data_IF_112439849463
#
_entry.id   IF_112439849463
#
_cell.length_a   1.000
_cell.length_b   1.000
_cell.length_c   1.000
_cell.angle_alpha   90.00
_cell.angle_beta   90.00
_cell.angle_gamma   90.00
#
_symmetry.space_group_name_H-M   'P 1'
#
loop_
_entity.id
_entity.type
_entity.pdbx_description
1 polymer ?
#
# COMPACT_ATOMS: atom_id res chain seq x y z
N UNK A 1 75.85 -31.94 -18.41
CA UNK A 1 75.82 -30.74 -19.60
C UNK A 1 75.04 -29.55 -19.68
N UNK A 2 75.64 -28.62 -18.42
CA UNK A 2 74.17 -27.10 -18.18
C UNK A 2 73.08 -27.30 -17.52
N UNK A 3 72.91 -25.99 -16.77
CA UNK A 3 73.22 -25.48 -15.73
C UNK A 3 72.46 -24.18 -15.69
N UNK A 4 72.71 -24.28 -14.06
CA UNK A 4 71.34 -22.71 -13.58
C UNK A 4 70.45 -23.33 -12.94
N UNK A 5 70.24 -23.11 -11.69
CA UNK A 5 70.27 -21.84 -10.72
C UNK A 5 69.52 -21.46 -10.61
N UNK A 6 68.77 -20.92 -9.52
CA UNK A 6 68.87 -20.84 -7.93
C UNK A 6 67.59 -20.20 -7.50
N UNK A 7 67.44 -21.02 -5.80
CA UNK A 7 66.06 -19.93 -5.93
C UNK A 7 65.09 -20.45 -4.49
N UNK A 8 66.34 -20.63 -2.98
CA UNK A 8 66.37 -20.16 -1.97
C UNK A 8 64.70 -20.39 -1.18
N UNK A 9 64.52 -22.04 -0.67
CA UNK A 9 63.67 -21.93 0.34
C UNK A 9 63.50 -21.54 1.36
N UNK A 10 62.87 -20.34 2.02
CA UNK A 10 62.81 -20.18 3.63
C UNK A 10 61.75 -20.10 3.78
N UNK A 11 61.39 -21.00 4.58
CA UNK A 11 59.83 -20.94 5.83
C UNK A 11 59.83 -19.70 6.32
N UNK A 12 58.82 -19.15 6.51
CA UNK A 12 58.81 -18.08 7.40
C UNK A 12 57.43 -18.11 7.98
N UNK A 13 56.66 -18.44 9.17
CA UNK A 13 56.52 -18.86 10.00
C UNK A 13 54.93 -17.48 10.26
N UNK A 14 53.65 -18.13 10.09
CA UNK A 14 52.64 -16.73 10.06
C UNK A 14 52.30 -16.64 11.27
N UNK A 15 52.45 -15.62 11.60
CA UNK A 15 52.37 -14.65 12.57
C UNK A 15 50.96 -14.63 12.63
N UNK A 16 50.17 -15.21 13.52
CA UNK A 16 48.80 -14.54 14.34
C UNK A 16 48.94 -13.04 14.21
N UNK A 17 48.05 -12.29 13.81
CA UNK A 17 47.64 -10.99 14.97
C UNK A 17 46.94 -9.77 13.09
N UNK A 18 45.77 -10.37 13.30
CA UNK A 18 45.12 -8.72 13.27
C UNK A 18 43.23 -9.00 12.84
N UNK A 19 42.82 -9.74 13.68
CA UNK A 19 41.23 -9.92 13.86
C UNK A 19 41.09 -7.76 13.85
N UNK A 20 40.70 -7.03 12.69
CA UNK A 20 40.32 -5.83 12.94
C UNK A 20 40.55 -5.36 11.50
N UNK A 21 39.83 -5.38 10.21
CA UNK A 21 38.97 -4.52 9.84
C UNK A 21 38.60 -5.23 8.43
N UNK A 22 37.20 -5.99 8.38
CA UNK A 22 36.61 -6.06 7.31
C UNK A 22 36.17 -4.77 6.62
N UNK A 23 37.01 -4.42 5.27
CA UNK A 23 36.96 -3.21 4.67
C UNK A 23 35.23 -3.35 4.31
N UNK A 24 34.34 -2.30 5.09
CA UNK A 24 32.88 -2.36 4.44
C UNK A 24 33.24 -1.58 3.53
N UNK A 25 32.75 -2.27 2.47
CA UNK A 25 31.65 -1.63 1.46
C UNK A 25 30.86 -0.28 1.43
N UNK A 26 31.59 1.26 0.84
CA UNK A 26 30.96 1.47 1.26
C UNK A 26 29.25 1.66 1.00
N UNK A 27 28.46 1.94 1.66
CA UNK A 27 26.82 1.98 1.54
C UNK A 27 26.53 0.34 1.73
N UNK A 28 27.08 -0.54 2.11
CA UNK A 28 26.84 -1.52 2.23
C UNK A 28 25.63 -2.16 2.97
N UNK A 29 25.22 -1.15 4.12
CA UNK A 29 23.90 -1.19 4.54
C UNK A 29 22.74 -0.64 4.28
N UNK A 30 23.15 0.24 3.64
CA UNK A 30 22.07 1.17 2.93
C UNK A 30 21.31 -0.07 2.62
N UNK A 31 22.36 -0.62 1.06
CA UNK A 31 21.70 -1.50 0.06
C UNK A 31 20.60 -3.24 1.04
N UNK A 32 20.86 -3.09 2.51
CA UNK A 32 20.23 -3.87 3.12
C UNK A 32 18.60 -3.61 3.08
N UNK A 33 18.48 -1.97 2.65
CA UNK A 33 17.12 -1.22 3.04
C UNK A 33 17.08 -1.04 1.86
N UNK A 34 17.38 -0.24 0.97
CA UNK A 34 16.82 0.66 -0.37
C UNK A 34 18.13 0.39 -0.93
N UNK A 35 17.66 0.34 -2.51
CA UNK A 35 18.78 0.07 -3.59
C UNK A 35 19.39 1.36 -3.83
N UNK A 36 18.50 2.14 -4.38
CA UNK A 36 18.47 3.90 -4.49
C UNK A 36 17.87 4.52 -4.50
N UNK A 37 17.85 5.77 -4.18
CA UNK A 37 16.80 6.97 -3.83
C UNK A 37 17.27 7.28 -5.88
N UNK A 38 16.57 8.27 -6.01
CA UNK A 38 16.14 8.53 -7.11
C UNK A 38 15.11 10.14 -7.36
N UNK A 39 15.72 11.26 -8.33
CA UNK A 39 15.07 12.69 -8.36
C UNK A 39 14.89 12.14 -10.10
N UNK A 40 13.53 12.47 -10.10
CA UNK A 40 13.18 12.34 -11.95
C UNK A 40 12.46 13.68 -11.68
N UNK A 41 12.78 14.63 -12.46
CA UNK A 41 12.10 16.03 -13.41
C UNK A 41 11.70 16.14 -14.52
N UNK A 42 9.84 16.82 -14.27
CA UNK A 42 9.33 16.28 -16.02
C UNK A 42 9.80 17.68 -16.58
N UNK A 43 10.37 17.28 -17.90
CA UNK A 43 10.86 19.15 -18.64
C UNK A 43 9.58 19.13 -19.66
N UNK A 44 9.39 20.34 -19.30
CA UNK A 44 8.17 20.31 -20.38
C UNK A 44 8.32 20.84 -22.09
N UNK A 45 9.57 20.93 -22.20
CA UNK A 45 9.85 21.10 -23.90
C UNK A 45 10.60 20.29 -24.60
N UNK A 46 11.02 19.05 -23.42
CA UNK A 46 11.44 17.25 -24.06
C UNK A 46 10.26 16.78 -23.76
N UNK A 47 9.53 16.82 -22.76
CA UNK A 47 8.45 15.59 -22.33
C UNK A 47 9.37 15.42 -21.00
N UNK A 48 9.15 13.59 -21.05
CA UNK A 48 9.90 12.87 -19.73
C UNK A 48 11.20 12.91 -20.73
N UNK A 49 12.49 14.17 -20.58
CA UNK A 49 13.43 13.97 -21.69
C UNK A 49 14.53 12.37 -21.23
N UNK A 50 14.49 12.21 -22.09
CA UNK A 50 15.11 10.73 -22.77
C UNK A 50 15.88 9.97 -21.77
N UNK A 51 15.66 9.72 -20.55
CA UNK A 51 16.46 8.63 -20.27
C UNK A 51 15.78 7.17 -20.58
N UNK A 52 16.45 5.95 -21.06
CA UNK A 52 15.85 4.91 -21.17
C UNK A 52 15.33 4.13 -20.63
N UNK A 53 15.16 4.43 -19.13
CA UNK A 53 14.59 3.80 -17.90
C UNK A 53 13.48 3.35 -17.72
N UNK A 54 13.16 2.64 -17.22
CA UNK A 54 11.47 2.49 -16.94
C UNK A 54 10.75 3.14 -16.04
N UNK A 55 12.12 3.34 -15.12
CA UNK A 55 11.70 4.19 -13.73
C UNK A 55 11.22 5.56 -14.01
N UNK A 56 11.78 5.94 -15.24
CA UNK A 56 11.66 7.84 -15.58
C UNK A 56 10.22 7.89 -15.75
N UNK A 57 9.69 7.23 -16.94
CA UNK A 57 8.59 7.09 -17.22
C UNK A 57 7.22 6.57 -16.32
N UNK A 58 7.68 5.57 -15.35
CA UNK A 58 6.50 4.90 -14.00
C UNK A 58 6.65 6.27 -12.75
N UNK A 59 7.89 7.20 -12.39
CA UNK A 59 7.68 8.25 -11.88
C UNK A 59 6.41 9.15 -11.88
N UNK A 60 5.98 9.31 -13.22
CA UNK A 60 5.30 10.56 -13.27
C UNK A 60 3.58 9.82 -13.81
N UNK A 61 2.93 10.16 -13.30
CA UNK A 61 1.26 9.33 -13.94
C UNK A 61 0.97 9.46 -15.51
N UNK A 62 0.32 9.02 -15.77
CA UNK A 62 -0.22 9.17 -17.29
C UNK A 62 -1.20 9.58 -17.76
N UNK A 63 -2.04 10.42 -17.06
CA UNK A 63 -2.56 10.39 -16.78
C UNK A 63 -3.54 11.99 -15.84
N UNK A 64 -3.98 13.15 -16.22
CA UNK A 64 -4.42 14.07 -15.74
C UNK A 64 -5.64 13.10 -14.50
N UNK A 65 -5.33 13.23 -13.58
CA UNK A 65 -6.11 12.78 -12.53
C UNK A 65 -7.32 13.66 -11.81
N UNK A 66 -6.97 14.68 -11.90
CA UNK A 66 -7.73 15.85 -11.44
C UNK A 66 -7.37 16.41 -9.98
N UNK A 67 -6.28 15.42 -9.78
CA UNK A 67 -5.72 15.76 -8.05
C UNK A 67 -4.22 16.91 -8.35
N UNK A 68 -4.96 18.16 -7.50
CA UNK A 68 -4.08 18.89 -7.13
C UNK A 68 -3.46 18.57 -5.91
N UNK A 69 -1.97 18.77 -6.36
CA UNK A 69 -1.02 18.82 -5.03
C UNK A 69 -0.11 16.89 -5.15
N UNK A 70 0.34 16.97 -3.94
CA UNK A 70 1.63 16.20 -3.90
C UNK A 70 0.86 14.55 -3.81
N UNK A 71 1.30 13.62 -4.91
CA UNK A 71 0.62 12.75 -5.29
C UNK A 71 1.67 11.59 -4.95
N UNK A 72 1.38 10.38 -3.57
CA UNK A 72 2.93 9.34 -3.26
C UNK A 72 1.81 7.65 -3.85
N UNK A 73 2.20 6.85 -4.40
CA UNK A 73 2.15 5.68 -5.01
C UNK A 73 3.57 4.80 -5.31
N UNK A 74 2.86 3.77 -5.44
CA UNK A 74 4.21 2.69 -5.57
C UNK A 74 3.66 2.42 -7.03
N UNK A 75 5.08 1.45 -7.68
CA UNK A 75 5.10 0.93 -9.01
C UNK A 75 6.28 -0.15 -8.69
N UNK A 76 5.89 -1.08 -9.79
CA UNK A 76 7.25 -2.29 -9.53
C UNK A 76 7.44 -2.84 -10.95
N UNK A 77 8.55 -2.96 -10.45
CA UNK A 77 9.69 -3.53 -12.12
C UNK A 77 10.01 -4.43 -11.78
N UNK A 78 9.89 -5.52 -13.30
CA UNK A 78 10.40 -6.27 -13.25
C UNK A 78 12.13 -6.59 -13.53
N UNK A 79 12.69 -7.40 -12.60
CA UNK A 79 14.16 -7.88 -12.54
C UNK A 79 14.66 -8.01 -13.76
N UNK A 80 15.47 -7.22 -15.17
CA UNK A 80 15.82 -8.23 -15.93
C UNK A 80 16.70 -9.57 -15.87
N UNK A 81 16.61 -10.58 -16.11
CA UNK A 81 17.34 -11.82 -16.01
C UNK A 81 18.65 -11.85 -17.08
N UNK A 82 20.08 -11.34 -16.15
CA UNK A 82 21.53 -11.30 -17.01
C UNK A 82 21.94 -10.12 -16.72
N UNK A 83 21.83 -9.11 -16.41
CA UNK A 83 22.37 -7.58 -16.18
C UNK A 83 22.54 -7.28 -14.81
N UNK A 84 23.72 -7.54 -14.36
CA UNK A 84 24.61 -7.33 -13.06
C UNK A 84 25.32 -6.52 -13.44
N UNK A 85 24.70 -4.97 -14.52
CA UNK A 85 25.34 -3.86 -15.22
C UNK A 85 25.45 -3.30 -13.73
N UNK A 86 26.16 -2.26 -12.99
CA UNK A 86 26.32 -1.13 -12.74
C UNK A 86 25.49 -0.20 -13.30
N UNK A 87 24.11 -0.20 -12.87
CA UNK A 87 23.04 0.97 -13.53
C UNK A 87 23.34 2.36 -13.78
N UNK A 88 24.68 2.78 -12.72
CA UNK A 88 25.05 4.10 -12.53
C UNK A 88 26.12 3.92 -12.95
N UNK A 89 26.73 3.91 -14.16
CA UNK A 89 27.99 4.39 -14.35
C UNK A 89 28.82 5.27 -15.43
N UNK A 90 27.17 6.20 -15.90
CA UNK A 90 27.86 7.41 -16.32
C UNK A 90 27.04 8.13 -15.68
N UNK A 91 27.92 9.45 -15.19
CA UNK A 91 27.19 10.51 -14.12
C UNK A 91 26.74 11.16 -15.19
N UNK A 92 25.67 11.07 -15.60
CA UNK A 92 24.71 11.52 -16.71
C UNK A 92 24.59 13.03 -15.88
N UNK A 93 25.29 13.72 -16.38
CA UNK A 93 25.20 15.15 -15.91
C UNK A 93 23.95 15.47 -16.00
N UNK A 94 23.11 15.37 -14.46
CA UNK A 94 21.78 16.05 -15.10
C UNK A 94 21.66 17.23 -14.64
N UNK A 95 20.88 17.30 -16.01
CA UNK A 95 19.99 19.33 -17.13
C UNK A 95 19.76 19.95 -15.27
N UNK A 96 20.89 20.31 -14.97
CA UNK A 96 20.67 21.17 -13.42
C UNK A 96 19.61 22.29 -13.50
N UNK A 97 19.51 22.88 -14.71
CA UNK A 97 18.54 23.93 -15.45
C UNK A 97 17.08 23.75 -15.64
N UNK A 98 16.59 22.24 -15.86
CA UNK A 98 15.17 21.36 -15.99
C UNK A 98 14.23 22.73 -15.11
N UNK A 99 13.07 22.99 -15.40
CA UNK A 99 11.87 24.13 -14.66
C UNK A 99 11.83 23.36 -13.59
N UNK A 100 11.22 23.90 -12.42
CA UNK A 100 10.88 23.32 -10.85
C UNK A 100 9.36 22.48 -11.09
N UNK A 101 8.96 22.56 -12.71
CA UNK A 101 7.43 22.48 -12.47
C UNK A 101 6.66 21.37 -11.84
N UNK A 102 7.49 20.24 -12.23
CA UNK A 102 7.05 18.54 -11.53
C UNK A 102 7.97 17.83 -11.25
N UNK A 103 8.44 17.38 -10.36
CA UNK A 103 9.87 16.59 -9.93
C UNK A 103 9.03 15.37 -8.94
N UNK A 104 9.88 14.54 -8.81
CA UNK A 104 9.10 13.31 -8.47
C UNK A 104 10.41 12.60 -7.47
N UNK A 105 10.19 11.87 -6.62
CA UNK A 105 11.23 11.68 -5.64
C UNK A 105 11.26 10.34 -5.09
N UNK A 106 12.03 9.23 -5.46
CA UNK A 106 11.70 7.97 -6.04
C UNK A 106 12.52 7.04 -5.22
N UNK A 107 11.98 6.06 -3.82
CA UNK A 107 12.63 4.99 -3.18
C UNK A 107 12.43 3.94 -4.06
N UNK A 108 13.41 2.93 -4.66
CA UNK A 108 13.86 1.92 -4.57
C UNK A 108 14.23 1.03 -3.89
N UNK A 109 13.43 -0.16 -3.41
CA UNK A 109 14.04 -1.16 -2.41
C UNK A 109 12.82 -2.92 -3.08
N UNK A 110 14.25 -3.85 -2.72
CA UNK A 110 13.99 -5.21 -2.60
C UNK A 110 13.03 -5.53 -1.74
N UNK A 111 12.85 -5.09 -0.79
CA UNK A 111 11.64 -5.21 0.57
C UNK A 111 10.50 -4.75 -0.02
N UNK A 112 9.30 -5.09 0.67
CA UNK A 112 7.92 -4.93 0.22
C UNK A 112 7.51 -4.09 1.35
N UNK A 113 8.24 -3.27 2.06
CA UNK A 113 7.46 -2.57 3.66
C UNK A 113 7.02 -1.35 3.33
N UNK A 114 6.27 -1.67 2.25
CA UNK A 114 5.33 0.02 1.37
C UNK A 114 5.25 0.44 3.00
N UNK A 115 4.80 0.09 3.75
CA UNK A 115 4.02 1.33 4.76
C UNK A 115 5.28 2.36 5.34
N UNK A 116 6.34 1.65 5.79
CA UNK A 116 7.39 2.20 6.12
C UNK A 116 8.18 2.91 5.05
N UNK A 117 8.04 2.95 3.47
CA UNK A 117 9.09 4.10 2.73
C UNK A 117 7.48 4.77 2.01
N UNK A 118 6.23 4.56 2.56
CA UNK A 118 5.77 5.70 2.73
C UNK A 118 5.74 7.00 3.53
N UNK A 119 6.09 6.08 4.90
CA UNK A 119 6.15 7.17 6.04
C UNK A 119 7.68 7.78 5.62
N UNK A 120 8.13 7.08 5.09
CA UNK A 120 10.00 7.94 5.19
C UNK A 120 9.62 9.00 3.69
N UNK A 121 9.01 8.56 2.90
CA UNK A 121 8.95 9.68 2.00
C UNK A 121 8.25 10.75 1.93
N UNK A 122 7.30 10.61 3.06
CA UNK A 122 6.72 11.88 3.65
C UNK A 122 7.13 12.97 4.69
N UNK A 123 8.28 12.17 4.97
CA UNK A 123 9.80 12.74 6.24
C UNK A 123 10.73 13.29 4.95
N UNK A 124 10.78 12.77 3.64
CA UNK A 124 11.98 13.70 3.00
C UNK A 124 11.77 14.26 2.11
N UNK A 125 10.18 13.80 1.42
CA UNK A 125 10.03 14.75 0.20
C UNK A 125 10.01 15.98 0.56
N UNK A 126 8.76 17.06 1.62
CA UNK A 126 9.09 17.99 1.80
C UNK A 126 10.64 18.65 2.10
N UNK A 127 11.13 18.23 2.71
CA UNK A 127 12.66 19.01 2.98
C UNK A 127 13.75 18.53 2.16
N UNK A 128 13.66 18.01 1.16
CA UNK A 128 14.34 17.34 -0.63
C UNK A 128 13.63 19.25 -0.88
N UNK A 129 12.43 18.87 -0.93
CA UNK A 129 12.10 20.21 -2.23
C UNK A 129 11.96 21.83 -1.78
N UNK A 130 12.57 21.40 -0.44
CA UNK A 130 13.03 23.00 0.14
C UNK A 130 14.56 23.06 -0.08
N UNK A 131 15.71 21.95 0.45
CA UNK A 131 16.97 21.88 0.65
C UNK A 131 18.06 21.18 -0.18
N UNK A 132 17.30 20.02 -1.36
CA UNK A 132 18.14 19.79 -2.48
C UNK A 132 18.77 18.26 -2.50
N UNK A 133 19.73 18.43 -2.88
CA UNK A 133 20.80 17.60 -2.65
C UNK A 133 21.64 17.28 -1.37
N UNK A 134 21.93 18.11 -0.53
CA UNK A 134 22.47 18.10 1.06
C UNK A 134 21.67 17.58 1.95
N UNK A 135 20.34 17.79 1.48
CA UNK A 135 19.08 16.99 2.55
C UNK A 135 19.35 15.24 2.02
N UNK A 136 18.92 15.13 0.91
CA UNK A 136 19.36 13.25 0.22
C UNK A 136 20.45 12.83 0.71
N UNK A 137 21.66 13.49 0.75
CA UNK A 137 23.18 13.06 1.16
C UNK A 137 22.47 12.52 2.67
N UNK A 138 22.30 13.61 3.22
CA UNK A 138 22.15 13.42 4.92
C UNK A 138 21.42 12.12 5.12
N UNK A 139 20.11 12.44 4.67
CA UNK A 139 19.17 10.91 4.46
C UNK A 139 19.81 9.65 4.33
N UNK A 140 20.54 9.46 3.15
CA UNK A 140 20.95 8.59 3.00
C UNK A 140 22.25 8.21 3.72
N UNK A 141 22.92 8.93 4.22
CA UNK A 141 23.93 8.34 5.41
C UNK A 141 23.53 8.31 6.54
N UNK A 142 22.24 8.33 7.08
CA UNK A 142 21.45 8.26 8.27
C UNK A 142 21.15 6.72 7.86
N UNK A 143 20.62 6.33 6.66
CA UNK A 143 19.81 5.04 5.94
C UNK A 143 20.61 4.14 6.11
N UNK A 144 22.53 4.34 5.86
CA UNK A 144 23.38 3.58 6.20
C UNK A 144 23.54 2.96 7.10
N UNK A 145 23.25 3.84 8.34
CA UNK A 145 23.38 3.82 9.57
C UNK A 145 22.51 2.87 10.14
N UNK A 146 21.35 2.64 9.53
CA UNK A 146 20.46 1.69 9.80
C UNK A 146 20.91 0.41 10.47
N UNK A 147 20.57 -0.59 11.35
CA UNK A 147 20.91 -1.77 11.75
C UNK A 147 20.04 -2.36 10.35
N UNK A 148 20.54 -3.77 10.47
CA UNK A 148 20.22 -4.90 9.42
C UNK A 148 18.55 -5.29 9.53
N UNK A 149 17.68 -5.35 8.42
CA UNK A 149 16.42 -5.65 8.79
C UNK A 149 16.34 -6.85 8.87
N UNK A 150 16.29 -7.31 10.34
CA UNK A 150 16.04 -9.31 10.64
C UNK A 150 14.69 -9.16 11.22
N UNK A 151 14.20 -10.28 10.69
CA UNK A 151 12.53 -10.70 11.34
C UNK A 151 12.39 -11.07 12.78
N UNK A 152 11.26 -10.28 13.18
CA UNK A 152 11.03 -10.83 14.59
C UNK A 152 12.09 -9.50 15.58
N UNK A 153 12.65 -8.90 15.17
CA UNK A 153 12.79 -7.61 15.55
C UNK A 153 12.41 -6.39 15.63
N UNK A 154 12.33 -5.71 16.78
CA UNK A 154 11.82 -4.38 16.71
C UNK A 154 13.42 -3.09 16.53
N UNK A 155 13.20 -2.10 15.68
CA UNK A 155 14.25 -1.43 15.11
C UNK A 155 14.08 -0.15 14.93
N UNK A 156 14.73 0.57 15.49
CA UNK A 156 14.62 2.01 15.75
C UNK A 156 15.28 2.69 14.51
N UNK A 157 14.71 2.87 13.59
CA UNK A 157 15.19 3.79 12.03
C UNK A 157 15.20 6.03 12.51
N UNK A 158 16.44 5.91 13.02
CA UNK A 158 17.17 7.63 12.66
C UNK A 158 16.69 7.92 11.52
N UNK A 159 16.16 8.93 10.76
CA UNK A 159 15.82 9.53 9.96
C UNK A 159 15.64 11.14 10.53
N UNK A 160 15.96 12.53 9.74
CA UNK A 160 15.64 13.64 9.53
C UNK A 160 14.77 14.19 10.69
N UNK A 161 15.80 13.59 12.28
CA UNK A 161 15.47 14.32 13.52
C UNK A 161 13.99 13.53 14.00
N UNK A 162 13.80 12.55 13.41
CA UNK A 162 12.97 11.59 13.70
C UNK A 162 13.50 10.12 13.82
N UNK A 163 12.53 9.48 14.81
CA UNK A 163 13.47 7.96 15.19
C UNK A 163 11.78 7.36 14.68
N UNK A 164 12.13 6.50 13.60
CA UNK A 164 11.22 5.64 13.27
C UNK A 164 10.99 4.37 13.82
N UNK A 165 10.41 3.83 14.76
CA UNK A 165 10.44 2.63 15.44
C UNK A 165 9.08 1.17 15.04
N UNK A 166 9.90 0.90 14.06
CA UNK A 166 9.35 -0.45 13.59
C UNK A 166 9.52 -2.01 14.17
N UNK A 167 8.61 -2.59 13.84
CA UNK A 167 8.92 -4.07 14.05
C UNK A 167 8.76 -5.18 12.60
N UNK A 168 10.45 -5.77 12.50
CA UNK A 168 10.78 -6.48 10.92
C UNK A 168 9.23 -7.76 11.15
N UNK A 169 8.53 -8.45 10.25
CA UNK A 169 7.86 -9.31 10.45
C UNK A 169 7.95 -10.46 10.55
N UNK A 170 8.02 -11.43 11.37
CA UNK A 170 8.81 -12.99 11.44
C UNK A 170 7.45 -14.09 11.13
N UNK A 171 7.53 -15.08 10.38
CA UNK A 171 7.09 -15.97 10.36
C UNK A 171 6.10 -16.36 11.73
N UNK A 172 6.67 -16.73 12.62
CA UNK A 172 6.23 -17.01 13.73
C UNK A 172 5.32 -15.84 14.81
N UNK A 173 5.38 -14.33 14.04
CA UNK A 173 4.19 -13.15 14.29
C UNK A 173 2.95 -14.40 14.55
N UNK A 174 1.93 -13.68 15.22
CA UNK A 174 0.49 -14.40 15.30
C UNK A 174 0.14 -13.37 14.14
N UNK A 175 -0.65 -13.80 14.11
CA UNK A 175 -2.23 -12.66 12.60
C UNK A 175 -2.85 -11.97 13.78
N UNK A 176 -2.94 -10.78 13.67
CA UNK A 176 -3.46 -9.48 14.31
C UNK A 176 -2.64 -9.16 15.74
N UNK A 177 -1.21 -9.47 16.36
CA UNK A 177 -0.63 -9.27 17.37
C UNK A 177 -0.22 -8.00 16.96
N UNK A 178 -0.85 -6.75 18.13
CA UNK A 178 -0.46 -5.45 17.68
C UNK A 178 1.18 -5.58 17.90
N UNK A 179 1.99 -5.13 17.32
CA UNK A 179 3.39 -5.36 16.67
C UNK A 179 4.65 -4.76 17.86
N UNK A 180 3.74 -3.97 18.62
CA UNK A 180 4.14 -2.97 20.04
C UNK A 180 4.00 -3.16 21.08
N UNK A 181 4.11 -4.44 21.75
CA UNK A 181 4.11 -4.34 23.06
C UNK A 181 5.16 -3.06 23.96
N UNK A 182 4.50 -1.55 23.64
CA UNK A 182 5.57 -1.13 24.57
C UNK A 182 6.82 -1.60 25.37
N UNK A 183 7.53 -1.35 25.30
CA UNK A 183 9.26 -1.30 26.55
C UNK A 183 8.27 0.05 26.73
N UNK A 184 8.62 0.69 27.70
CA UNK A 184 8.49 1.72 28.28
C UNK A 184 10.05 2.11 28.39
N UNK A 185 10.67 2.70 27.45
CA UNK A 185 11.58 3.02 27.55
C UNK A 185 11.54 4.89 27.94
N UNK A 186 11.43 5.23 28.97
CA UNK A 186 11.61 6.29 29.78
C UNK A 186 13.13 6.94 29.12
N UNK A 187 12.60 8.22 28.67
CA UNK A 187 13.64 9.10 28.36
C UNK A 187 14.49 9.29 26.76
N UNK A 188 13.24 8.57 25.62
CA UNK A 188 13.56 9.46 24.18
C UNK A 188 13.32 10.46 24.00
N UNK A 189 13.49 11.60 23.96
CA UNK A 189 12.34 13.11 23.67
C UNK A 189 13.57 13.28 22.29
N UNK A 190 12.53 13.41 20.91
CA UNK A 190 11.96 13.65 21.01
C UNK A 190 10.83 11.90 20.75
N UNK A 191 9.43 11.74 21.10
CA UNK A 191 8.84 10.46 20.90
C UNK A 191 8.95 9.82 19.67
N UNK A 192 9.49 8.11 19.17
CA UNK A 192 9.45 7.87 18.21
C UNK A 192 8.24 7.95 17.68
N UNK A 193 8.06 7.84 16.16
CA UNK A 193 7.14 7.63 15.16
C UNK A 193 7.10 6.23 15.11
N UNK A 194 5.72 5.55 15.57
CA UNK A 194 5.76 3.95 16.13
C UNK A 194 4.69 3.54 14.67
N UNK A 195 5.26 2.83 14.13
CA UNK A 195 4.33 2.31 12.80
C UNK A 195 4.30 1.01 13.41
N UNK A 196 2.62 1.12 13.03
CA UNK A 196 2.31 -0.37 13.82
C UNK A 196 2.81 -1.80 12.36
N UNK A 197 2.62 -1.57 11.53
CA UNK A 197 3.62 -2.43 10.09
C UNK A 197 4.54 -1.96 9.46
N UNK A 198 5.33 -2.49 8.93
CA UNK A 198 5.68 -2.02 7.70
C UNK A 198 5.49 -2.36 6.45
N UNK A 199 4.50 -3.52 6.39
CA UNK A 199 3.91 -3.84 5.03
C UNK A 199 2.70 -3.01 4.93
N UNK A 200 1.30 -3.33 5.60
CA UNK A 200 0.09 -3.08 5.82
C UNK A 200 -0.18 -1.88 5.36
N UNK A 201 -1.14 -1.66 4.62
CA UNK A 201 -1.49 0.03 4.54
C UNK A 201 -2.96 -0.50 4.96
N UNK A 202 -4.11 0.84 4.93
CA UNK A 202 -4.95 1.14 5.41
C UNK A 202 -6.14 -0.03 4.64
N UNK A 203 -6.17 -1.24 5.31
CA UNK A 203 -7.61 -2.18 4.20
C UNK A 203 -8.53 -1.62 4.51
N UNK A 204 -8.99 -0.91 5.22
CA UNK A 204 -10.48 -0.40 5.24
C UNK A 204 -10.58 0.91 4.13
N UNK A 205 -9.23 2.01 4.58
CA UNK A 205 -9.79 3.00 3.72
C UNK A 205 -9.62 2.59 1.84
N UNK A 206 -8.74 1.64 1.41
CA UNK A 206 -8.61 0.84 0.43
C UNK A 206 -10.29 -0.11 0.02
N UNK A 207 -10.56 -0.71 1.17
CA UNK A 207 -11.94 -1.20 0.35
C UNK A 207 -13.16 -0.96 0.65
N UNK A 208 -12.95 0.42 1.66
CA UNK A 208 -14.38 0.64 1.73
C UNK A 208 -16.07 1.03 0.94
N UNK A 209 -15.02 0.89 -0.31
CA UNK A 209 -15.84 0.82 -1.88
C UNK A 209 -16.41 -0.25 -2.71
N UNK A 210 -16.02 -1.33 -1.81
CA UNK A 210 -15.41 -2.84 -2.24
C UNK A 210 -15.94 -3.67 -1.21
N UNK A 211 -16.32 -3.23 0.00
CA UNK A 211 -16.73 -4.33 0.88
C UNK A 211 -18.32 -4.92 0.76
N UNK A 212 -18.58 -4.47 0.07
CA UNK A 212 -19.73 -5.83 -0.61
C UNK A 212 -19.20 -6.95 -1.20
N UNK A 213 -18.58 -6.83 -1.84
CA UNK A 213 -17.67 -8.06 -2.77
C UNK A 213 -16.22 -8.39 -1.83
N UNK A 214 -16.17 -8.36 -0.86
CA UNK A 214 -14.67 -8.51 -0.67
C UNK A 214 -14.60 -9.75 -0.27
N UNK A 215 -15.71 -10.74 -0.10
CA UNK A 215 -15.79 -12.53 -0.48
C UNK A 215 -15.44 -12.94 -1.58
N UNK A 216 -15.88 -12.00 -2.55
CA UNK A 216 -15.68 -12.80 -4.21
C UNK A 216 -13.95 -12.23 -4.39
N UNK A 217 -13.85 -11.15 -3.98
CA UNK A 217 -12.32 -10.22 -4.50
C UNK A 217 -11.43 -11.40 -3.53
N UNK A 218 -11.56 -11.86 -2.20
CA UNK A 218 -10.54 -12.49 -1.97
C UNK A 218 -10.92 -13.91 -2.15
N UNK A 219 -11.74 -14.50 -3.36
CA UNK A 219 -12.00 -16.09 -4.10
C UNK A 219 -11.09 -16.01 -5.35
N UNK A 220 -10.88 -14.28 -5.91
CA UNK A 220 -10.49 -14.22 -7.09
C UNK A 220 -9.12 -14.07 -6.42
N UNK A 221 -8.33 -13.36 -5.05
CA UNK A 221 -7.44 -13.47 -5.12
C UNK A 221 -6.67 -15.21 -4.78
N UNK A 222 -7.45 -15.63 -4.22
CA UNK A 222 -7.06 -17.48 -3.97
C UNK A 222 -6.61 -17.96 -5.65
N UNK A 223 -7.41 -17.31 -6.09
CA UNK A 223 -7.35 -18.00 -7.26
C UNK A 223 -6.25 -17.59 -8.60
N UNK A 224 -6.07 -16.75 -8.31
CA UNK A 224 -4.80 -15.68 -9.28
C UNK A 224 -5.90 -15.09 -10.35
N UNK A 225 -6.89 -15.15 -10.49
CA UNK A 225 -7.72 -14.41 -11.23
C UNK A 225 -7.59 -13.30 -11.82
N UNK A 226 -7.07 -13.02 -13.22
CA UNK A 226 -7.02 -11.01 -13.94
C UNK A 226 -7.87 -10.35 -13.46
N UNK A 227 -7.33 -9.31 -12.84
CA UNK A 227 -7.32 -8.39 -12.29
C UNK A 227 -7.27 -6.81 -12.71
N UNK A 228 -8.38 -6.17 -13.79
CA UNK A 228 -7.97 -4.97 -13.03
C UNK A 228 -8.86 -3.38 -12.95
N UNK A 229 -7.96 -2.99 -12.09
CA UNK A 229 -8.27 -1.92 -11.65
C UNK A 229 -8.40 -0.51 -12.05
N UNK A 230 -9.29 -0.28 -12.29
CA UNK A 230 -9.35 1.28 -12.69
C UNK A 230 -9.92 2.38 -11.64
N UNK A 231 -8.64 3.22 -11.20
CA UNK A 231 -8.93 4.17 -10.03
C UNK A 231 -8.45 5.54 -11.03
N UNK A 232 -9.50 6.13 -9.85
CA UNK A 232 -9.47 7.58 -10.09
C UNK A 232 -8.17 8.66 -10.17
N UNK A 233 -6.87 7.90 -9.05
CA UNK A 233 -6.00 8.76 -8.50
C UNK A 233 -4.63 7.16 -8.86
N UNK A 234 -3.38 7.34 -9.28
CA UNK A 234 -2.09 6.52 -8.82
C UNK A 234 -2.14 5.87 -7.56
N UNK A 235 -2.12 6.93 -6.52
CA UNK A 235 -2.19 6.58 -5.34
C UNK A 235 -3.20 5.40 -4.78
N UNK A 236 -4.45 5.72 -5.21
CA UNK A 236 -6.04 4.95 -5.21
C UNK A 236 -5.92 4.01 -5.81
N UNK A 237 -5.01 3.80 -7.00
CA UNK A 237 -4.64 2.18 -7.88
C UNK A 237 -3.67 1.53 -6.86
N UNK A 238 -2.54 2.26 -6.56
CA UNK A 238 -1.16 1.04 -6.17
C UNK A 238 -1.68 1.04 -4.81
N UNK A 239 -2.45 1.10 -3.79
CA UNK A 239 -3.18 1.13 -2.67
C UNK A 239 -4.07 0.12 -2.60
N UNK A 240 -4.65 0.48 -3.86
CA UNK A 240 -5.82 -1.30 -3.80
C UNK A 240 -5.14 -2.33 -4.45
N UNK A 241 -4.42 -2.22 -5.33
CA UNK A 241 -3.86 -3.60 -5.93
C UNK A 241 -2.65 -4.32 -4.63
N UNK A 242 -2.11 -3.45 -3.81
CA UNK A 242 -1.40 -3.61 -2.77
C UNK A 242 -2.49 -4.30 -1.27
N UNK A 243 -3.55 -3.62 -1.37
CA UNK A 243 -4.29 -4.52 -0.56
C UNK A 243 -4.81 -5.75 -0.94
N UNK A 244 -5.53 -5.61 -2.09
CA UNK A 244 -5.40 -7.00 -3.04
C UNK A 244 -4.76 -8.29 -2.41
N UNK A 245 -3.24 -7.80 -2.34
CA UNK A 245 -2.08 -8.93 -2.66
C UNK A 245 -1.73 -9.97 -0.79
N UNK A 246 -2.21 -8.53 -0.23
CA UNK A 246 -2.35 -8.98 0.79
C UNK A 246 -3.13 -9.38 1.79
N UNK A 247 -4.59 -9.31 0.83
CA UNK A 247 -6.21 -10.01 1.69
C UNK A 247 -5.76 -11.08 2.18
N UNK A 248 -5.19 -12.01 1.22
CA UNK A 248 -4.81 -13.69 1.49
C UNK A 248 -3.74 -14.25 2.12
N UNK A 249 -3.22 -12.92 3.18
CA UNK A 249 -2.28 -13.11 3.93
C UNK A 249 -2.96 -14.51 5.28
N UNK A 250 -2.41 -15.12 5.66
CA UNK A 250 -0.59 -15.36 5.98
C UNK A 250 -0.16 -15.71 4.55
N UNK A 251 -1.02 -16.06 3.41
CA UNK A 251 -0.50 -16.61 2.30
C UNK A 251 0.29 -15.69 1.62
N UNK A 252 1.23 -16.25 0.44
CA UNK A 252 1.98 -15.29 -0.10
C UNK A 252 1.38 -15.29 -1.51
N UNK A 253 0.79 -13.92 -2.37
CA UNK A 253 0.22 -14.00 -3.13
C UNK A 253 1.69 -14.18 -4.62
N UNK A 254 1.07 -15.17 -5.35
CA UNK A 254 2.45 -15.54 -6.15
C UNK A 254 1.73 -15.13 -7.42
N UNK A 255 1.11 -14.93 -7.82
CA UNK A 255 1.01 -14.14 -8.98
C UNK A 255 1.39 -12.75 -8.89
N UNK A 256 1.78 -11.98 -10.72
CA UNK A 256 2.19 -10.77 -11.56
C UNK A 256 1.27 -9.95 -10.83
N UNK A 257 1.71 -8.74 -10.18
CA UNK A 257 0.90 -7.32 -10.21
C UNK A 257 1.41 -6.58 -9.94
N UNK A 258 0.79 -5.43 -10.52
CA UNK A 258 1.56 -4.11 -11.08
C UNK A 258 0.44 -3.00 -10.58
N UNK A 259 0.59 -2.47 -9.11
CA UNK A 259 0.28 -1.72 -8.49
C UNK A 259 -0.11 -0.34 -8.80
N UNK A 260 0.80 0.37 -9.75
CA UNK A 260 0.63 1.09 -10.88
C UNK A 260 1.09 0.90 -12.16
N UNK A 261 0.64 0.64 -13.12
CA UNK A 261 0.20 0.23 -15.04
C UNK A 261 -0.12 1.64 -15.47
N UNK A 262 1.26 1.38 -16.42
CA UNK A 262 1.29 3.36 -17.42
C UNK A 262 1.37 2.30 -19.16
N UNK A 263 0.37 3.34 -19.90
CA UNK A 263 0.71 3.09 -21.30
C UNK A 263 2.19 3.74 -21.58
N UNK A 264 3.43 3.73 -20.99
CA UNK A 264 4.61 3.56 -21.01
C UNK A 264 5.26 2.52 -20.43
N UNK A 265 4.78 1.46 -19.82
CA UNK A 265 5.32 0.36 -19.26
C UNK A 265 5.92 -0.17 -20.28
N UNK A 266 7.52 -1.25 -20.04
CA UNK A 266 8.04 -1.51 -20.98
C UNK A 266 7.33 -2.94 -21.76
N UNK A 267 6.33 -3.13 -20.36
CA UNK A 267 5.19 -4.53 -20.96
C UNK A 267 4.06 -4.79 -21.56
N UNK A 268 4.02 -3.32 -22.05
CA UNK A 268 2.80 -2.47 -21.98
C UNK A 268 1.92 -3.88 -23.50
N UNK A 269 2.89 -4.26 -23.89
CA UNK A 269 2.13 -5.04 -25.36
C UNK A 269 1.82 -6.11 -25.23
N UNK A 270 2.54 -7.14 -23.62
CA UNK A 270 2.30 -8.54 -22.98
C UNK A 270 0.73 -8.11 -22.53
N UNK A 271 0.42 -7.51 -21.78
CA UNK A 271 -0.27 -7.45 -21.15
C UNK A 271 -1.62 -6.68 -21.68
N UNK A 272 -1.56 -5.78 -22.83
CA UNK A 272 -2.74 -5.89 -23.68
C UNK A 272 -3.04 -6.18 -25.25
N UNK A 273 -1.93 -7.45 -25.53
CA UNK A 273 -2.25 -8.18 -26.59
C UNK A 273 -3.63 -8.90 -26.50
N UNK A 274 -4.53 -8.88 -27.36
CA UNK A 274 -5.89 -9.72 -27.62
C UNK A 274 -5.80 -11.22 -28.18
N UNK A 275 -4.42 -11.53 -28.37
CA UNK A 275 -4.15 -13.15 -29.23
C UNK A 275 -4.20 -14.03 -28.55
N UNK A 276 -3.61 -13.93 -27.10
CA UNK A 276 -3.90 -15.08 -25.95
C UNK A 276 -4.67 -14.22 -25.14
N UNK A 277 -4.68 -15.38 -23.79
CA UNK A 277 -5.64 -15.33 -22.59
C UNK A 277 -4.85 -14.37 -21.95
N UNK A 278 -5.98 -13.38 -20.67
CA UNK A 278 -5.30 -12.03 -19.89
C UNK A 278 -4.41 -13.13 -19.27
N UNK A 279 -2.96 -13.08 -18.86
CA UNK A 279 -1.77 -13.74 -17.78
C UNK A 279 -2.47 -13.29 -16.41
N UNK A 280 -2.21 -14.24 -15.25
CA UNK A 280 -2.67 -14.25 -13.92
C UNK A 280 -2.01 -13.16 -13.51
N UNK A 281 -2.24 -12.02 -13.52
CA UNK A 281 -2.32 -10.69 -13.10
C UNK A 281 -2.86 -9.93 -12.47
N UNK A 282 -2.97 -8.79 -11.77
CA UNK A 282 -3.48 -7.56 -10.92
C UNK A 282 -2.71 -6.51 -11.58
N UNK A 283 -3.17 -5.60 -12.30
CA UNK A 283 -3.22 -4.39 -12.94
C UNK A 283 -3.78 -3.00 -12.28
N UNK A 284 -3.17 -2.63 -11.68
CA UNK A 284 -3.58 -0.58 -11.39
C UNK A 284 -3.66 -0.07 -12.63
N UNK A 285 -4.38 0.63 -12.88
CA UNK A 285 -4.41 2.10 -14.27
C UNK A 285 -5.42 2.81 -13.77
N UNK A 286 -5.13 4.55 -14.08
CA UNK A 286 -5.95 5.92 -13.75
C UNK A 286 -6.20 5.93 -15.51
N UNK A 287 -5.57 5.50 -16.73
CA UNK A 287 -5.68 6.15 -17.93
C UNK A 287 -6.87 5.80 -18.51
N UNK A 288 -8.17 6.74 -18.97
CA UNK A 288 -9.18 6.00 -19.56
C UNK A 288 -9.02 5.36 -20.92
N UNK A 289 -7.51 5.27 -21.48
CA UNK A 289 -7.16 4.49 -22.74
C UNK A 289 -7.70 3.14 -22.29
N UNK A 290 -7.32 2.62 -20.48
CA UNK A 290 -7.38 1.28 -20.67
C UNK A 290 -8.98 0.84 -20.63
N UNK A 291 -9.59 1.64 -20.30
CA UNK A 291 -11.33 1.30 -20.76
C UNK A 291 -11.72 0.32 -21.64
N UNK A 292 -11.60 0.64 -23.11
CA UNK A 292 -11.25 -0.07 -24.47
C UNK A 292 -10.65 -0.98 -24.63
N UNK A 293 -9.20 -1.37 -23.51
CA UNK A 293 -8.16 -2.28 -23.73
C UNK A 293 -8.43 -3.47 -23.27
N UNK A 294 -8.77 -3.21 -21.81
CA UNK A 294 -9.05 -4.09 -21.66
C UNK A 294 -10.68 -4.47 -21.04
N UNK A 295 -11.73 -4.09 -21.58
CA UNK A 295 -13.22 -3.78 -22.08
C UNK A 295 -13.18 -5.77 -21.96
N UNK A 296 -12.70 -6.65 -22.04
CA UNK A 296 -13.37 -8.02 -21.87
C UNK A 296 -12.19 -8.84 -20.74
N UNK A 297 -11.39 -8.38 -20.32
CA UNK A 297 -10.94 -8.71 -18.99
C UNK A 297 -12.08 -9.73 -18.12
N UNK A 298 -11.51 -10.82 -17.83
CA UNK A 298 -12.73 -11.70 -17.10
C UNK A 298 -13.43 -10.61 -15.71
N UNK A 299 -12.29 -10.09 -15.22
CA UNK A 299 -12.56 -8.79 -13.56
C UNK A 299 -12.20 -7.47 -14.00
N UNK A 300 -13.14 -6.77 -14.20
CA UNK A 300 -12.68 -5.55 -14.03
C UNK A 300 -13.22 -4.63 -12.76
N UNK A 301 -12.42 -3.82 -11.76
CA UNK A 301 -13.24 -3.23 -10.88
C UNK A 301 -12.40 -1.56 -11.33
N UNK A 302 -14.04 -1.22 -10.97
CA UNK A 302 -14.11 0.27 -11.04
C UNK A 302 -13.92 1.22 -9.71
N UNK A 303 -13.08 2.00 -9.47
CA UNK A 303 -13.03 2.94 -8.54
C UNK A 303 -13.00 4.58 -8.38
N UNK A 304 -13.71 5.06 -7.49
CA UNK A 304 -14.08 6.51 -7.92
C UNK A 304 -15.52 6.82 -8.04
N UNK A 305 -15.66 7.76 -9.23
CA UNK A 305 -17.04 8.29 -9.60
C UNK A 305 -18.25 7.36 -9.19
N UNK A 306 -19.45 7.49 -8.82
CA UNK A 306 -20.68 6.86 -8.09
C UNK A 306 -21.52 6.37 -9.57
N UNK A 307 -21.28 7.25 -10.67
CA UNK A 307 -22.24 6.57 -11.90
C UNK A 307 -20.98 5.42 -12.86
N UNK A 308 -19.66 5.46 -12.76
CA UNK A 308 -19.15 4.05 -12.87
C UNK A 308 -18.58 3.16 -12.54
N UNK A 309 -18.50 3.38 -10.50
CA UNK A 309 -18.03 2.71 -9.57
C UNK A 309 -18.63 1.18 -9.36
N UNK A 310 -17.83 0.44 -9.45
CA UNK A 310 -18.45 -1.00 -9.18
C UNK A 310 -17.63 -2.23 -9.44
N UNK A 311 -17.75 -3.39 -9.45
CA UNK A 311 -16.81 -4.88 -9.82
C UNK A 311 -17.77 -5.32 -11.25
N UNK A 312 -17.12 -5.22 -12.21
CA UNK A 312 -18.01 -6.63 -13.40
C UNK A 312 -17.07 -7.33 -13.34
N UNK A 313 -17.67 -8.62 -13.32
CA UNK A 313 -17.46 -9.67 -13.19
C UNK A 313 -18.72 -10.92 -13.42
N UNK A 314 -18.94 -11.50 -14.20
CA UNK A 314 -19.74 -12.89 -14.57
C UNK A 314 -19.41 -14.52 -12.95
N UNK A 315 -17.94 -13.95 -12.58
CA UNK A 315 -17.78 -14.78 -11.41
C UNK A 315 -18.85 -14.82 -10.26
N UNK A 316 -19.21 -16.15 -9.70
CA UNK A 316 -20.20 -16.43 -8.57
C UNK A 316 -19.29 -16.80 -7.22
N UNK A 317 -19.43 -16.51 -5.98
CA UNK A 317 -18.74 -17.50 -5.06
C UNK A 317 -18.71 -18.69 -4.62
N UNK A 318 -18.18 -19.29 -4.89
CA UNK A 318 -18.52 -21.03 -4.28
C UNK A 318 -17.76 -21.39 -3.55
N UNK A 319 -16.27 -20.39 -2.76
CA UNK A 319 -16.40 -21.04 -1.59
C UNK A 319 -17.03 -20.90 -0.34
N UNK A 320 -18.46 -21.51 -0.47
CA UNK A 320 -19.28 -21.14 1.06
C UNK A 320 -19.15 -23.22 1.06
N UNK A 321 -18.52 -23.77 2.39
CA UNK A 321 -19.13 -24.82 2.95
C UNK A 321 -18.04 -25.26 3.95
N UNK A 322 -16.46 -25.33 3.72
CA UNK A 322 -15.66 -25.72 4.93
C UNK A 322 -15.34 -24.48 5.76
N UNK A 323 -16.06 -24.99 6.77
CA UNK A 323 -15.77 -23.11 8.05
C UNK A 323 -14.88 -24.14 8.75
N UNK A 324 -14.24 -25.78 8.99
CA UNK A 324 -13.03 -26.01 9.13
C UNK A 324 -11.84 -25.94 8.32
N UNK A 325 -11.54 -25.39 7.55
CA UNK A 325 -10.14 -25.00 6.41
C UNK A 325 -10.15 -23.13 6.91
N UNK A 326 -11.69 -23.21 6.75
CA UNK A 326 -11.40 -21.25 6.99
C UNK A 326 -11.04 -20.76 8.09
N UNK A 327 -11.27 -21.77 9.47
CA UNK A 327 -11.34 -21.37 10.98
C UNK A 327 -9.75 -22.16 10.70
N UNK A 328 -9.47 -23.05 10.02
CA UNK A 328 -7.92 -23.23 10.10
C UNK A 328 -6.61 -22.42 9.62
N UNK A 329 -6.89 -21.48 8.31
CA UNK A 329 -6.19 -21.18 7.97
C UNK A 329 -5.95 -19.23 7.74
N UNK A 330 -7.36 -18.74 7.99
CA UNK A 330 -7.83 -17.39 7.54
C UNK A 330 -8.65 -16.61 9.12
N UNK A 331 -9.05 -17.22 10.21
CA UNK A 331 -10.26 -17.19 11.35
C UNK A 331 -9.58 -15.86 11.72
N UNK A 332 -8.29 -15.20 11.46
CA UNK A 332 -7.32 -14.34 12.74
C UNK A 332 -7.79 -12.98 11.53
N UNK A 333 -7.22 -13.04 10.57
CA UNK A 333 -6.86 -11.75 10.31
C UNK A 333 -8.58 -11.34 8.94
N UNK A 334 -9.12 -12.31 9.10
CA UNK A 334 -10.37 -11.95 8.45
C UNK A 334 -11.56 -11.57 9.21
N UNK A 335 -11.67 -12.43 10.63
CA UNK A 335 -12.50 -11.97 11.85
C UNK A 335 -12.41 -10.20 12.57
N UNK A 336 -10.86 -10.40 12.42
CA UNK A 336 -10.20 -8.94 13.05
C UNK A 336 -10.34 -8.07 11.98
N UNK A 337 -10.11 -7.68 10.39
CA UNK A 337 -9.90 -7.03 9.80
C UNK A 337 -10.97 -6.35 8.86
N UNK A 338 -11.39 -7.89 8.13
CA UNK A 338 -12.76 -7.67 7.57
C UNK A 338 -14.01 -8.06 7.82
N UNK A 339 -14.16 -9.04 8.76
CA UNK A 339 -15.23 -9.13 9.27
C UNK A 339 -16.28 -8.46 10.31
N UNK A 340 -15.51 -7.31 10.86
CA UNK A 340 -16.00 -6.01 11.98
C UNK A 340 -16.79 -5.44 10.66
N UNK A 341 -15.85 -4.82 9.63
CA UNK A 341 -16.24 -4.35 8.55
C UNK A 341 -17.65 -4.54 7.56
N UNK A 342 -17.74 -6.21 7.10
CA UNK A 342 -19.18 -6.60 6.25
C UNK A 342 -19.99 -6.56 7.82
N UNK A 343 -20.10 -6.61 9.06
CA UNK A 343 -20.66 -6.73 10.29
C UNK A 343 -21.39 -5.58 9.91
N UNK A 344 -20.58 -4.43 10.08
CA UNK A 344 -21.60 -3.31 10.03
C UNK A 344 -22.31 -2.61 9.02
N UNK A 345 -22.34 -3.51 8.14
CA UNK A 345 -23.38 -3.19 6.67
C UNK A 345 -24.22 -4.39 6.62
N UNK A 346 -24.63 -5.07 8.36
CA UNK A 346 -25.23 -6.36 7.88
C UNK A 346 -26.64 -5.53 7.74
N UNK A 347 -27.85 -6.65 6.96
CA UNK A 347 -29.12 -6.70 6.18
C UNK A 347 -30.11 -6.14 7.11
N UNK A 348 -30.77 -4.91 7.23
CA UNK A 348 -31.63 -4.05 7.85
C UNK A 348 -32.93 -5.47 8.83
N UNK A 349 -33.10 -6.62 7.95
CA UNK A 349 -34.08 -7.58 8.67
C UNK A 349 -33.53 -7.92 10.08
N UNK A 350 -31.91 -7.64 9.92
CA UNK A 350 -31.50 -8.27 11.21
C UNK A 350 -31.56 -7.18 12.56
N UNK A 351 -31.63 -5.78 11.84
CA UNK A 351 -32.02 -4.72 12.92
C UNK A 351 -32.91 -4.84 13.65
N UNK A 352 -34.13 -4.76 13.26
CA UNK A 352 -35.45 -5.55 13.52
C UNK A 352 -35.67 -6.59 14.32
N UNK A 353 -35.29 -7.31 14.28
CA UNK A 353 -35.12 -8.19 15.31
C UNK A 353 -33.59 -8.28 16.00
N UNK A 354 -33.26 -7.20 16.08
CA UNK A 354 -32.14 -7.28 17.60
C UNK A 354 -32.83 -6.12 18.07
N UNK A 355 -34.27 -5.23 17.56
CA UNK A 355 -34.67 -4.60 18.24
C UNK A 355 -35.49 -4.86 19.38
N UNK A 356 -35.64 -6.20 19.41
CA UNK A 356 -37.22 -6.47 19.72
C UNK A 356 -36.71 -7.40 20.80
N UNK A 357 -35.53 -7.81 21.24
CA UNK A 357 -35.12 -7.84 22.67
C UNK A 357 -34.24 -7.05 23.55
N UNK A 358 -34.18 -5.80 22.75
CA UNK A 358 -33.71 -4.78 23.47
C UNK A 358 -34.68 -3.60 24.14
N UNK A 359 -34.25 -2.92 25.46
CA UNK A 359 -34.42 -2.13 26.10
C UNK A 359 -34.55 -0.89 25.52
N UNK A 360 -35.83 -0.05 26.06
CA UNK A 360 -36.52 1.12 25.45
C UNK A 360 -34.88 2.40 25.41
N UNK A 361 -34.98 2.49 26.69
CA UNK A 361 -33.88 2.90 26.42
C UNK A 361 -32.31 3.05 25.41
N UNK A 362 -32.23 1.59 25.57
CA UNK A 362 -30.82 1.22 24.68
C UNK A 362 -31.08 1.75 23.03
N UNK A 363 -32.35 1.73 22.61
CA UNK A 363 -33.34 2.05 21.07
C UNK A 363 -33.79 3.69 20.90
N UNK A 364 -33.62 4.15 22.72
CA UNK A 364 -33.68 5.86 22.29
C UNK A 364 -32.15 6.16 22.11
N UNK A 365 -31.08 5.61 22.58
CA UNK A 365 -29.77 6.24 22.33
C UNK A 365 -29.09 5.99 21.42
N UNK A 366 -29.75 4.67 20.16
CA UNK A 366 -29.38 4.21 19.28
C UNK A 366 -30.20 5.23 18.21
N UNK A 367 -31.53 5.49 18.36
CA UNK A 367 -32.19 6.61 17.69
C UNK A 367 -31.07 7.82 17.78
N UNK A 368 -30.73 8.32 19.06
CA UNK A 368 -29.75 9.81 18.82
C UNK A 368 -28.92 9.57 18.31
N UNK A 369 -28.35 8.85 18.38
CA UNK A 369 -26.82 8.88 17.43
C UNK A 369 -26.93 8.75 16.33
N UNK A 370 -28.24 7.55 15.33
CA UNK A 370 -28.11 7.27 14.38
C UNK A 370 -28.70 9.41 13.76
N UNK A 371 -29.45 9.78 14.70
CA UNK A 371 -29.56 11.33 14.43
C UNK A 371 -28.51 12.17 14.22
N UNK A 372 -27.75 12.23 15.13
CA UNK A 372 -26.45 12.78 15.58
C UNK A 372 -25.37 13.08 14.01
N UNK A 373 -25.41 11.61 13.40
CA UNK A 373 -24.45 10.97 12.74
C UNK A 373 -25.25 11.51 11.14
N UNK A 374 -26.49 11.42 11.06
CA UNK A 374 -27.33 11.99 10.33
C UNK A 374 -27.16 13.40 10.07
N UNK A 375 -27.11 13.94 10.93
CA UNK A 375 -27.19 16.01 10.57
C UNK A 375 -25.76 16.16 10.50
N UNK A 376 -24.33 15.47 11.18
CA UNK A 376 -23.34 15.85 10.59
C UNK A 376 -23.12 15.24 9.22
N UNK A 377 -23.44 14.45 9.18
CA UNK A 377 -23.09 13.94 7.26
C UNK A 377 -24.31 14.83 6.47
N UNK A 378 -25.28 15.79 6.70
CA UNK A 378 -25.54 16.76 5.69
C UNK A 378 -24.81 17.94 6.26
N UNK A 379 -24.10 18.31 7.47
CA UNK A 379 -23.86 19.46 7.96
C UNK A 379 -22.26 19.87 7.31
N UNK A 380 -21.72 18.66 7.30
CA UNK A 380 -20.21 18.59 6.91
C UNK A 380 -19.96 17.70 5.21
N UNK A 381 -20.92 18.22 4.47
CA UNK A 381 -21.40 17.36 3.05
C UNK A 381 -20.56 15.99 3.22
N UNK A 382 -20.27 15.16 3.86
CA UNK A 382 -19.83 13.80 3.65
C UNK A 382 -20.30 13.38 2.31
N UNK A 383 -19.31 12.84 1.55
CA UNK A 383 -19.83 11.93 0.08
C UNK A 383 -21.08 11.09 -0.29
N UNK A 384 -21.76 10.92 0.71
CA UNK A 384 -23.07 9.87 0.92
C UNK A 384 -23.87 10.63 -0.11
N UNK A 385 -25.06 10.03 -0.98
CA UNK A 385 -25.57 9.86 -1.63
C UNK A 385 -26.90 10.29 -1.35
N UNK A 386 -27.60 11.36 -1.37
CA UNK A 386 -28.87 11.83 -0.87
C UNK A 386 -30.01 11.04 -0.69
N UNK A 387 -29.93 9.43 -1.52
CA UNK A 387 -31.19 8.71 -1.67
C UNK A 387 -30.90 7.44 -0.09
N UNK A 388 -29.32 7.68 0.53
CA UNK A 388 -29.12 6.63 1.56
C UNK A 388 -29.52 7.36 2.58
N UNK A 389 -29.07 8.53 2.68
CA UNK A 389 -29.64 9.72 3.77
C UNK A 389 -30.68 9.69 3.82
N UNK A 390 -31.66 9.74 2.87
CA UNK A 390 -33.38 9.50 2.76
C UNK A 390 -34.00 8.27 3.54
N UNK A 391 -33.11 7.17 2.95
CA UNK A 391 -33.00 5.94 3.45
C UNK A 391 -32.74 5.61 4.78
N UNK A 392 -31.58 6.66 5.21
CA UNK A 392 -31.57 6.25 6.89
C UNK A 392 -32.35 6.79 7.75
N UNK A 393 -32.80 8.68 7.40
CA UNK A 393 -34.17 9.04 7.79
C UNK A 393 -35.19 7.97 7.77
N UNK A 394 -35.74 7.47 6.67
CA UNK A 394 -36.79 6.44 6.66
C UNK A 394 -36.64 5.11 8.07
N UNK A 395 -35.46 4.65 7.87
CA UNK A 395 -35.45 4.01 8.66
C UNK A 395 -35.03 4.29 10.47
N UNK A 396 -34.94 5.41 10.33
CA UNK A 396 -34.69 5.77 11.78
C UNK A 396 -36.49 6.05 12.57
N UNK A 397 -37.47 7.10 11.52
CA UNK A 397 -38.94 7.22 11.55
C UNK A 397 -39.92 5.53 11.63
N UNK A 398 -38.98 4.52 11.09
CA UNK A 398 -39.71 3.27 11.34
C UNK A 398 -39.03 2.71 12.71
N UNK A 399 -37.99 3.01 13.06
CA UNK A 399 -37.78 2.29 14.55
C UNK A 399 -38.24 3.72 15.31
N UNK A 400 -38.76 4.60 15.08
CA UNK A 400 -39.50 5.61 16.20
C UNK A 400 -40.84 5.18 16.42
N UNK A 401 -41.73 4.88 15.02
CA UNK A 401 -42.77 4.43 15.10
C UNK A 401 -43.01 2.86 15.45
N UNK A 402 -41.55 2.12 16.08
CA UNK A 402 -42.11 0.83 17.11
C UNK A 402 -41.79 0.73 18.47
N UNK A 403 -41.66 2.27 19.07
CA UNK A 403 -41.60 2.48 20.15
C UNK A 403 -42.52 3.08 20.52
N UNK A 404 -43.03 3.04 21.90
CA UNK A 404 -44.04 4.04 22.54
C UNK A 404 -44.68 4.94 22.39
N UNK A 405 -45.95 5.53 22.57
CA UNK A 405 -45.95 7.22 22.24
C UNK A 405 -45.98 8.13 22.80
N UNK A 406 -45.25 8.15 24.45
CA UNK A 406 -44.24 8.85 24.96
C UNK A 406 -42.73 8.72 24.77
N UNK A 407 -42.48 7.80 24.40
CA UNK A 407 -41.05 7.99 24.08
C UNK A 407 -40.78 8.43 22.18
N UNK A 408 -42.17 8.43 21.64
CA UNK A 408 -42.46 9.17 19.96
C UNK A 408 -42.49 10.38 20.55
N UNK A 409 -43.21 10.85 21.11
CA UNK A 409 -43.21 12.52 21.32
C UNK A 409 -42.24 13.12 22.41
N UNK A 410 -40.94 12.52 22.64
CA UNK A 410 -39.61 13.19 23.09
C UNK A 410 -38.66 13.16 21.88
N UNK A 411 -38.58 11.94 21.20
CA UNK A 411 -37.99 12.14 19.46
C UNK A 411 -38.47 12.96 18.81
N UNK A 412 -39.72 12.88 18.70
CA UNK A 412 -39.96 13.70 17.88
C UNK A 412 -39.76 15.57 18.13
N UNK A 413 -39.01 15.64 18.84
CA UNK A 413 -38.84 17.24 19.58
C UNK A 413 -37.40 17.59 19.56
N UNK A 414 -36.55 16.50 19.59
CA UNK A 414 -35.01 16.72 19.26
C UNK A 414 -35.14 15.97 17.55
#
# INVERSE_FOLDING_TARGET
MDLYESGHARTYTKSEKSASAVSRMPWARFSCWVECVCVVTFDLELGQAIEKTNICYLSFPDSYSGCLGDTQFSFRVRQSVGQKSSWFCEEDIYSREAPVTLQSLVVISRLPYVNLFQSLLQLIAPEYFEKLDPCLEAVCNEIDQWPAPIPGQTLNLPVMGVVIQVRIPSKNDKPGSSPLKQAYQENLLPAPMVLPTVNELDLFKCFQSLLIHIQMLWELMLLGEPIVIMAPSPTISSETVLALSSCIAPLKYCCDYRPYFTIHDSEFKEYTTRTQAPPNVILGVTNPFFIKTFQYWPHIIRIGELKMSGVYTSYKTYLHKDKALIKRLLKERYMASLMPLQKAIMPWKDLLLWIKDKSEVEIVDLVLKLREKLVKAHHQQLPVKEEVLQKLESYIQTIITSLPEDLQAVLKRH
#
